data_IF_835174100440
#
_entry.id   IF_835174100440
#
_cell.length_a   1.000
_cell.length_b   1.000
_cell.length_c   1.000
_cell.angle_alpha   90.00
_cell.angle_beta   90.00
_cell.angle_gamma   90.00
#
_symmetry.space_group_name_H-M   'P 1'
#
loop_
_entity.id
_entity.type
_entity.pdbx_description
1 polymer ?
#
# COMPACT_ATOMS: atom_id res chain seq x y z
N UNK A 1 16.14 2.26 14.25
CA UNK A 1 15.32 1.36 12.83
C UNK A 1 15.62 2.36 11.58
N UNK A 2 16.04 1.77 10.43
CA UNK A 2 16.04 2.47 9.23
C UNK A 2 14.91 2.11 8.40
N UNK A 3 14.34 3.64 7.89
CA UNK A 3 12.94 3.51 7.46
C UNK A 3 12.94 3.24 5.68
N UNK A 4 12.72 2.13 5.88
CA UNK A 4 12.55 1.71 4.09
C UNK A 4 12.49 2.90 3.02
N UNK A 5 11.87 3.54 3.43
CA UNK A 5 12.14 4.66 2.08
C UNK A 5 13.29 5.59 2.27
N UNK A 6 13.90 4.80 3.20
CA UNK A 6 15.58 5.72 2.61
C UNK A 6 16.47 4.80 1.66
N UNK A 7 16.11 3.26 1.29
CA UNK A 7 16.92 2.57 0.21
C UNK A 7 16.62 3.02 -1.22
N UNK A 8 17.40 2.87 -1.86
CA UNK A 8 17.66 3.35 -3.07
C UNK A 8 17.88 1.80 -3.79
N UNK A 9 16.95 1.86 -5.59
CA UNK A 9 16.01 2.81 -5.52
C UNK A 9 14.46 2.29 -4.25
N UNK A 10 13.88 3.54 -4.05
CA UNK A 10 12.78 3.73 -3.20
C UNK A 10 11.63 2.28 -2.93
N UNK A 11 11.07 1.45 -2.48
CA UNK A 11 10.64 0.32 -2.31
C UNK A 11 9.41 0.93 -2.63
N UNK A 12 8.56 0.06 -3.62
CA UNK A 12 6.87 0.58 -3.86
C UNK A 12 6.47 -0.48 -3.32
N UNK A 13 5.32 -0.49 -2.62
CA UNK A 13 4.06 -0.98 -1.90
C UNK A 13 2.93 -1.10 -2.91
N UNK A 14 2.67 -2.47 -3.01
CA UNK A 14 1.55 -2.55 -3.97
C UNK A 14 0.62 -2.97 -2.83
N UNK A 15 -0.99 -2.44 -2.50
CA UNK A 15 -1.40 -2.88 -2.17
C UNK A 15 -2.64 -3.45 -2.76
N UNK A 16 -3.18 -4.76 -2.39
CA UNK A 16 -3.63 -5.24 -3.39
C UNK A 16 -5.57 -4.96 -2.45
N UNK A 17 -6.61 -4.65 -3.03
CA UNK A 17 -7.92 -4.34 -2.38
C UNK A 17 -8.70 -5.13 -2.98
N UNK A 18 -9.34 -5.51 -2.75
CA UNK A 18 -11.17 -6.19 -3.30
C UNK A 18 -11.83 -4.98 -3.11
N UNK A 19 -12.90 -4.72 -3.83
CA UNK A 19 -13.35 -4.00 -4.02
C UNK A 19 -15.02 -3.49 -2.83
N UNK A 20 -14.82 -4.95 -2.42
CA UNK A 20 -15.80 -4.55 -1.63
C UNK A 20 -14.99 -4.34 -0.10
N UNK A 21 -13.92 -4.48 0.25
CA UNK A 21 -13.06 -4.22 1.59
C UNK A 21 -13.34 -2.99 1.76
N UNK A 22 -13.58 -2.90 3.44
CA UNK A 22 -14.02 -1.85 3.94
C UNK A 22 -13.07 -0.96 3.95
N UNK A 23 -13.15 0.41 3.76
CA UNK A 23 -11.93 1.84 3.50
C UNK A 23 -11.22 1.84 4.38
N UNK A 24 -12.09 1.23 6.01
CA UNK A 24 -10.96 1.98 6.96
C UNK A 24 -10.04 0.80 7.19
N UNK A 25 -9.82 -0.34 6.72
CA UNK A 25 -9.22 -1.53 6.40
C UNK A 25 -7.94 -1.13 5.10
N UNK A 26 -8.07 -0.72 4.23
CA UNK A 26 -7.49 -0.02 3.18
C UNK A 26 -6.57 0.93 3.84
N UNK A 27 -7.12 2.01 4.62
CA UNK A 27 -6.63 3.40 5.29
C UNK A 27 -5.96 2.97 6.30
N UNK A 28 -6.41 2.41 6.66
CA UNK A 28 -4.56 1.79 8.08
C UNK A 28 -3.56 1.08 7.31
N UNK A 29 -3.69 0.36 5.91
CA UNK A 29 -2.47 0.16 5.23
C UNK A 29 -1.79 1.02 4.98
N UNK A 30 -2.78 2.22 4.11
CA UNK A 30 -2.06 3.45 3.87
C UNK A 30 -1.15 3.97 5.03
N UNK A 31 -1.84 4.56 6.14
CA UNK A 31 -0.97 4.47 7.42
C UNK A 31 0.26 4.10 7.64
N UNK A 32 0.19 2.51 7.48
CA UNK A 32 1.45 1.98 7.92
C UNK A 32 2.80 2.26 6.96
N UNK A 33 2.14 2.25 5.48
CA UNK A 33 3.19 2.39 4.68
C UNK A 33 3.55 4.33 4.24
N UNK A 34 2.93 5.57 5.03
CA UNK A 34 3.16 6.73 5.04
C UNK A 34 3.94 6.16 6.42
N UNK A 35 3.99 5.88 7.38
CA UNK A 35 4.82 6.05 8.33
C UNK A 35 6.68 5.10 8.39
N UNK A 36 6.30 4.15 7.44
CA UNK A 36 7.25 3.30 6.76
C UNK A 36 7.98 4.72 5.87
N UNK A 37 7.65 5.36 5.74
CA UNK A 37 8.14 6.63 4.28
C UNK A 37 8.12 6.39 2.80
N UNK A 38 7.39 5.85 3.31
CA UNK A 38 6.92 4.75 1.34
C UNK A 38 6.16 6.05 0.26
N UNK A 39 6.63 6.58 0.09
CA UNK A 39 6.46 7.66 -1.06
C UNK A 39 5.11 7.24 -2.53
N UNK A 40 5.60 5.90 -2.67
CA UNK A 40 4.90 5.47 -3.75
C UNK A 40 3.98 4.14 -3.60
N UNK A 41 2.44 4.05 -3.48
CA UNK A 41 1.59 3.39 -3.32
C UNK A 41 0.80 3.13 -4.46
N UNK A 42 0.97 1.80 -4.63
CA UNK A 42 -0.16 1.32 -5.78
C UNK A 42 -1.01 0.79 -5.33
N UNK A 43 -2.50 0.86 -5.89
CA UNK A 43 -3.45 0.11 -5.98
C UNK A 43 -3.63 -0.92 -6.91
N UNK A 44 -4.05 -2.13 -6.50
CA UNK A 44 -4.72 -2.61 -7.41
C UNK A 44 -6.02 -3.53 -6.91
N UNK A 45 -7.00 -3.64 -8.11
CA UNK A 45 -8.43 -4.11 -8.20
C UNK A 45 -8.25 -4.97 -8.98
N UNK A 46 -8.36 -6.39 -8.28
CA UNK A 46 -8.64 -7.21 -9.58
C UNK A 46 -9.89 -7.65 -9.92
N UNK A 47 -10.49 -7.80 -10.65
CA UNK A 47 -11.49 -8.06 -11.68
C UNK A 47 -12.34 -9.24 -11.41
N UNK A 48 -13.74 -9.26 -10.73
CA UNK A 48 -14.10 -10.48 -10.61
C UNK A 48 -14.07 -11.35 -11.82
N UNK A 49 -13.46 -12.18 -11.56
CA UNK A 49 -12.93 -13.46 -12.35
C UNK A 49 -14.88 -14.10 -12.57
N UNK A 50 -15.04 -13.93 -14.10
CA UNK A 50 -16.33 -14.37 -15.00
C UNK A 50 -16.50 -15.72 -14.82
#
# INVERSE_FOLDING_TARGET
MKALGAQQPQPEVHIRADARADYAAVAKVVLAAQQAGIVRIGFLTEPPSK
#
